data_IF_123628273346
#
_entry.id   IF_123628273346
#
_cell.length_a   1.000
_cell.length_b   1.000
_cell.length_c   1.000
_cell.angle_alpha   90.00
_cell.angle_beta   90.00
_cell.angle_gamma   90.00
#
_symmetry.space_group_name_H-M   'P 1'
#
loop_
_entity.id
_entity.type
_entity.pdbx_description
1 polymer ?
#
# COMPACT_ATOMS: atom_id res chain seq x y z
N UNK A 1 5.81 7.60 -6.05
CA UNK A 1 4.80 7.89 -6.43
C UNK A 1 3.71 7.22 -5.92
N UNK A 2 2.77 7.81 -5.17
CA UNK A 2 1.79 6.68 -4.87
C UNK A 2 0.57 5.66 -5.60
N UNK A 3 1.19 4.15 -5.48
CA UNK A 3 0.49 3.32 -5.94
C UNK A 3 -0.80 3.20 -5.58
N UNK A 4 -1.61 2.97 -6.61
CA UNK A 4 -3.13 2.49 -6.61
C UNK A 4 -3.34 1.28 -6.64
N UNK A 5 -3.81 0.36 -5.73
CA UNK A 5 -4.00 -1.31 -6.00
C UNK A 5 -5.71 -1.94 -5.56
N UNK A 6 -5.82 -2.57 -6.04
CA UNK A 6 -7.23 -2.64 -5.85
C UNK A 6 -7.23 -4.21 -4.72
N UNK A 7 -8.19 -3.86 -3.56
CA UNK A 7 -8.49 -4.75 -2.39
C UNK A 7 -8.32 -6.59 -3.02
N UNK A 8 -8.67 -6.75 -4.26
CA UNK A 8 -8.75 -8.46 -4.40
C UNK A 8 -6.94 -8.71 -4.99
N UNK A 9 -6.43 -7.48 -5.55
CA UNK A 9 -5.19 -7.60 -6.10
C UNK A 9 -3.86 -7.75 -4.54
N UNK A 10 -4.66 -6.80 -3.60
CA UNK A 10 -3.80 -7.05 -2.47
C UNK A 10 -4.08 -8.27 -1.52
N UNK A 11 -5.48 -9.25 -1.62
CA UNK A 11 -5.33 -10.49 -1.23
C UNK A 11 -4.61 -12.00 -2.16
N UNK A 12 -4.14 -11.39 -2.93
CA UNK A 12 -4.12 -12.56 -3.67
C UNK A 12 -2.65 -12.40 -4.00
N UNK A 13 -1.64 -11.09 -3.82
CA UNK A 13 -0.30 -10.85 -3.89
C UNK A 13 -0.26 -10.30 -2.78
N UNK A 14 0.24 -9.96 -1.39
CA UNK A 14 0.35 -9.44 -0.48
C UNK A 14 1.86 -9.42 -0.35
N UNK A 15 2.64 -10.47 -0.03
CA UNK A 15 3.59 -10.52 0.05
C UNK A 15 5.07 -9.89 -0.44
N UNK A 16 4.77 -9.49 -2.04
CA UNK A 16 5.28 -9.05 -3.18
C UNK A 16 4.65 -7.28 -3.21
N UNK A 17 3.62 -7.11 -2.80
CA UNK A 17 3.39 -5.79 -2.75
C UNK A 17 3.78 -5.06 -1.34
N UNK A 18 3.97 -5.66 -0.51
CA UNK A 18 4.56 -5.44 1.28
C UNK A 18 5.96 -5.42 1.10
N UNK A 19 6.40 -6.17 0.55
CA UNK A 19 7.85 -6.09 -0.07
C UNK A 19 8.39 -4.82 -0.94
N UNK A 20 7.52 -4.47 -2.00
CA UNK A 20 7.33 -3.15 -2.86
C UNK A 20 7.20 -2.18 -1.88
N UNK A 21 6.32 -1.81 -1.17
CA UNK A 21 6.26 -0.76 -0.22
C UNK A 21 6.84 -0.38 0.87
N UNK A 22 7.80 -1.54 1.01
CA UNK A 22 8.92 -1.55 2.13
C UNK A 22 10.68 -0.82 1.76
N UNK A 23 10.48 -1.24 0.02
CA UNK A 23 11.50 -1.12 -0.36
C UNK A 23 11.95 0.42 -1.38
N UNK A 24 10.69 1.14 -1.41
CA UNK A 24 10.34 2.00 -2.25
C UNK A 24 9.39 3.23 -2.77
N UNK A 25 8.21 2.31 -2.89
CA UNK A 25 6.59 3.19 -2.73
C UNK A 25 6.34 3.18 -1.26
N UNK A 26 6.62 3.89 -0.40
CA UNK A 26 6.07 3.91 0.90
C UNK A 26 5.12 4.12 1.38
N UNK A 27 4.26 4.46 0.07
CA UNK A 27 2.62 4.41 0.42
C UNK A 27 2.21 3.62 -0.91
N UNK A 28 0.61 2.47 -0.66
CA UNK A 28 -0.10 2.63 -1.12
C UNK A 28 -1.37 2.96 -1.01
N UNK A 29 -2.64 3.03 -1.50
CA UNK A 29 -3.70 3.22 -2.09
C UNK A 29 -4.70 1.93 -2.38
N UNK A 30 -5.13 1.68 -1.32
CA UNK A 30 -6.07 0.29 -1.66
C UNK A 30 -7.27 1.02 -1.79
N UNK A 31 -7.56 0.25 -3.00
CA UNK A 31 -9.45 0.62 -3.55
C UNK A 31 -10.38 -0.17 -3.40
N UNK A 32 -11.36 -0.20 -3.15
CA UNK A 32 -12.32 -1.17 -3.09
C UNK A 32 -13.93 -0.93 -3.72
N UNK A 33 -13.75 -1.16 -5.03
CA UNK A 33 -15.70 -1.02 -6.04
C UNK A 33 -15.13 0.41 -6.45
N UNK A 34 -13.79 0.38 -6.84
CA UNK A 34 -12.88 2.14 -7.36
C UNK A 34 -12.56 2.67 -6.74
N UNK A 35 -13.18 2.93 -5.27
CA UNK A 35 -13.07 3.92 -4.65
C UNK A 35 -11.74 3.66 -3.68
N UNK A 36 -10.79 4.66 -3.13
CA UNK A 36 -10.23 4.93 -1.88
C UNK A 36 -11.48 4.04 -0.79
N UNK A 37 -10.39 3.26 -0.08
CA UNK A 37 -10.82 2.23 1.19
C UNK A 37 -9.62 2.59 2.67
N UNK A 38 -8.31 2.31 1.90
CA UNK A 38 -7.40 1.96 3.22
C UNK A 38 -6.27 2.18 2.49
N UNK A 39 -5.03 2.91 3.64
CA UNK A 39 -3.67 2.74 2.53
C UNK A 39 -2.97 2.00 3.70
N UNK A 40 -2.01 0.93 2.57
CA UNK A 40 -0.75 0.64 3.27
C UNK A 40 0.67 1.26 3.44
N UNK A 41 1.30 1.02 4.31
CA UNK A 41 1.69 2.37 4.61
C UNK A 41 3.31 1.59 5.17
N UNK A 42 4.21 2.08 4.73
CA UNK A 42 5.74 1.98 5.52
C UNK A 42 6.12 2.25 7.05
N UNK A 43 5.85 1.39 7.45
CA UNK A 43 6.35 1.91 9.17
C UNK A 43 7.26 2.66 9.91
N UNK A 44 8.39 2.60 9.16
CA UNK A 44 9.47 3.42 9.54
C UNK A 44 9.61 5.20 8.88
N UNK A 45 8.29 4.92 7.89
CA UNK A 45 8.18 6.07 6.97
C UNK A 45 6.74 6.99 7.83
N UNK A 46 5.98 6.11 8.20
CA UNK A 46 4.85 6.50 9.35
C UNK A 46 5.61 7.28 10.56
N UNK A 47 6.68 6.57 11.18
CA UNK A 47 7.22 6.94 12.18
C UNK A 47 8.10 8.24 11.94
N UNK A 48 8.67 8.84 10.61
CA UNK A 48 9.43 9.83 10.34
C UNK A 48 8.38 10.93 10.26
N UNK A 49 6.81 10.71 10.04
CA UNK A 49 5.91 11.70 10.06
C UNK A 49 4.89 11.96 11.13
N UNK A 50 5.57 11.34 11.84
CA UNK A 50 4.49 11.57 13.35
C UNK A 50 5.65 12.14 14.45
#
# INVERSE_FOLDING_TARGET
MTKVINSTELRTDYASIAKEIRGGNKVAVITKRGRPDLALVDLDYLEDLI
#
